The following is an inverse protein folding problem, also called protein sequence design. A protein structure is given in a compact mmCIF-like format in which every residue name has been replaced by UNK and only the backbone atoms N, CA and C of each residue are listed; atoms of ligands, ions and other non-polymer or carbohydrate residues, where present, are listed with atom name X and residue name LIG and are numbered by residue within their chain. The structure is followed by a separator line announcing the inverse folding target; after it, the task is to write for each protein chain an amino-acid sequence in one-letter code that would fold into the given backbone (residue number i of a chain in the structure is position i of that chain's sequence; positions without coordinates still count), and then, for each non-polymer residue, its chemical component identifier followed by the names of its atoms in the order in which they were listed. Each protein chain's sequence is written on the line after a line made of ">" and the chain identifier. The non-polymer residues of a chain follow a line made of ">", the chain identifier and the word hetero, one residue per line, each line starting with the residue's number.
data_IF_701165030415
#
_entry.id   IF_701165030415
#
_cell.length_a   1.000
_cell.length_b   1.000
_cell.length_c   1.000
_cell.angle_alpha   90.00
_cell.angle_beta   90.00
_cell.angle_gamma   90.00
#
_symmetry.space_group_name_H-M   'P 1'
#
loop_
_entity.id
_entity.type
_entity.pdbx_description
1 polymer ?
#
# COMPACT_ATOMS: atom_id res chain seq x y z
N UNK A 1 14.41 9.11 8.44
CA UNK A 1 12.69 9.21 7.87
C UNK A 1 12.58 9.90 6.66
N UNK A 2 12.06 9.96 5.61
CA UNK A 2 11.47 11.45 4.94
C UNK A 2 10.14 10.97 4.60
N UNK A 3 9.59 11.84 4.87
CA UNK A 3 8.21 12.40 4.09
C UNK A 3 8.17 13.07 2.76
N UNK A 4 6.92 12.79 1.90
CA UNK A 4 7.36 13.29 0.62
C UNK A 4 5.85 14.38 0.72
N UNK A 5 6.33 15.23 -0.11
CA UNK A 5 5.73 16.15 -0.04
C UNK A 5 5.09 16.41 -1.67
N UNK A 6 4.04 17.14 -1.66
CA UNK A 6 3.03 17.59 -3.32
C UNK A 6 2.91 19.22 -2.89
N UNK A 7 3.44 19.98 -3.77
CA UNK A 7 3.28 21.09 -3.77
C UNK A 7 2.96 21.82 -2.01
N UNK A 8 4.24 21.48 -1.51
CA UNK A 8 4.29 21.62 -0.14
C UNK A 8 3.21 20.74 1.09
N UNK A 9 2.08 19.96 0.53
CA UNK A 9 1.22 19.36 1.51
C UNK A 9 2.07 17.52 1.32
N UNK A 10 1.75 17.48 2.87
CA UNK A 10 2.40 16.01 2.84
C UNK A 10 1.92 15.18 2.68
N UNK A 11 2.38 13.95 1.98
CA UNK A 11 0.99 13.31 1.10
C UNK A 11 0.69 12.00 2.03
N UNK A 12 1.25 11.85 3.41
CA UNK A 12 1.00 10.90 4.33
C UNK A 12 2.38 9.81 4.33
N UNK A 13 2.80 9.56 2.73
CA UNK A 13 3.97 8.57 2.84
C UNK A 13 5.15 8.97 3.03
N UNK A 14 5.88 7.92 3.64
CA UNK A 14 7.19 8.01 4.27
C UNK A 14 7.66 7.29 4.05
N UNK A 15 9.01 7.36 4.52
CA UNK A 15 10.09 5.86 4.23
C UNK A 15 11.39 6.38 5.29
N UNK A 16 12.06 5.00 5.72
CA UNK A 16 13.52 4.91 6.23
C UNK A 16 14.49 5.10 5.53
N UNK A 17 15.52 5.85 5.14
CA UNK A 17 16.15 5.46 4.65
C UNK A 17 17.89 5.78 5.34
N UNK A 18 18.99 4.49 4.56
CA UNK A 18 20.37 4.94 5.26
C UNK A 18 21.26 5.32 3.46
N UNK A 19 21.46 6.60 3.97
CA UNK A 19 22.59 6.93 3.23
C UNK A 19 24.01 6.06 3.32
N UNK A 20 24.75 6.19 2.08
CA UNK A 20 25.81 6.03 2.49
C UNK A 20 26.70 6.21 0.90
N UNK A 21 27.83 7.00 1.28
CA UNK A 21 28.66 7.31 0.70
C UNK A 21 30.28 6.63 0.33
N UNK A 22 30.58 6.88 -0.75
CA UNK A 22 32.07 6.54 -1.27
C UNK A 22 32.39 8.12 -1.99
N UNK A 23 34.19 7.78 -1.81
CA UNK A 23 34.97 8.68 -2.87
C UNK A 23 35.52 8.03 -4.15
N UNK A 24 34.93 6.89 -3.99
CA UNK A 24 34.99 6.16 -5.65
C UNK A 24 33.95 6.34 -6.84
N UNK A 25 34.32 6.47 -8.13
CA UNK A 25 33.08 6.71 -8.86
C UNK A 25 32.49 5.32 -8.95
N UNK A 26 31.47 5.65 -9.39
CA UNK A 26 30.38 4.22 -9.85
C UNK A 26 31.32 3.52 -10.86
N UNK A 27 31.58 1.94 -10.84
CA UNK A 27 31.76 0.87 -11.93
C UNK A 27 30.53 0.65 -13.05
N UNK A 28 30.60 -0.24 -13.79
CA UNK A 28 29.48 -0.61 -14.43
C UNK A 28 28.06 -1.49 -13.76
N UNK A 29 29.11 -1.99 -12.66
CA UNK A 29 28.01 -2.57 -11.46
C UNK A 29 28.25 -2.16 -9.87
N UNK A 30 27.21 -1.33 -9.50
CA UNK A 30 27.53 -0.63 -8.32
C UNK A 30 27.23 -1.76 -7.18
N UNK A 31 28.06 -1.84 -6.42
CA UNK A 31 28.03 -2.89 -5.57
C UNK A 31 28.07 -1.92 -4.17
N UNK A 32 27.80 -2.77 -2.91
CA UNK A 32 28.25 -2.26 -1.56
C UNK A 32 28.22 -3.81 -0.46
N UNK A 33 29.11 -3.48 0.44
CA UNK A 33 29.08 -4.93 1.61
C UNK A 33 28.06 -3.54 2.48
N UNK A 34 27.16 -4.47 2.95
CA UNK A 34 25.87 -4.00 3.88
C UNK A 34 25.82 -4.98 4.97
N UNK A 35 25.93 -3.97 6.47
CA UNK A 35 26.11 -5.37 7.69
C UNK A 35 24.50 -6.40 7.65
N UNK A 36 24.45 -7.59 7.83
CA UNK A 36 23.27 -7.77 8.21
C UNK A 36 22.19 -7.81 9.34
N UNK A 37 22.78 -7.20 10.15
CA UNK A 37 22.24 -6.78 11.58
C UNK A 37 21.24 -5.41 11.38
N UNK A 38 21.48 -4.82 10.54
CA UNK A 38 21.11 -3.38 9.62
C UNK A 38 19.91 -4.06 9.09
N UNK A 39 20.16 -5.27 7.74
CA UNK A 39 18.98 -5.36 7.18
C UNK A 39 18.03 -5.98 8.31
N UNK A 40 18.34 -6.67 9.22
CA UNK A 40 17.16 -7.31 10.21
C UNK A 40 16.81 -6.48 10.59
N UNK A 41 17.62 -5.06 11.18
CA UNK A 41 16.76 -3.87 12.17
C UNK A 41 15.42 -3.17 10.66
N UNK A 42 15.95 -3.00 9.95
CA UNK A 42 15.10 -2.56 8.70
C UNK A 42 13.76 -3.60 8.60
N UNK A 43 14.01 -4.92 8.41
CA UNK A 43 12.76 -6.00 8.33
C UNK A 43 11.47 -5.58 9.47
N UNK A 44 11.83 -5.26 10.39
CA UNK A 44 11.23 -5.04 11.78
C UNK A 44 9.92 -3.65 11.04
N UNK A 45 10.23 -2.95 10.58
CA UNK A 45 9.73 -1.83 10.30
C UNK A 45 8.45 -1.97 8.79
N UNK A 46 6.96 -1.74 9.01
CA UNK A 46 6.19 -1.77 7.96
C UNK A 46 6.42 -0.69 6.96
N UNK A 47 6.90 0.57 7.19
CA UNK A 47 7.37 1.12 6.51
C UNK A 47 8.42 0.71 5.78
N UNK A 48 8.45 1.14 4.02
CA UNK A 48 9.75 1.38 3.00
C UNK A 48 10.92 1.88 3.61
N UNK A 49 11.82 0.90 3.28
CA UNK A 49 13.18 1.18 3.89
C UNK A 49 13.92 1.00 2.91
N UNK A 50 14.83 2.18 2.09
CA UNK A 50 15.85 2.23 1.22
C UNK A 50 17.28 2.38 1.84
N UNK A 51 18.04 1.94 0.86
CA UNK A 51 19.64 2.49 0.83
C UNK A 51 19.97 3.46 -0.53
N UNK A 52 19.97 4.39 0.10
CA UNK A 52 21.07 5.08 -1.24
C UNK A 52 22.23 5.16 -0.86
N UNK A 53 23.15 5.22 -2.14
CA UNK A 53 24.44 4.80 -2.40
C UNK A 53 24.83 6.03 -3.44
N UNK A 54 26.20 6.90 -2.69
CA UNK A 54 26.31 8.17 -3.58
C UNK A 54 27.69 8.05 -3.74
N UNK A 55 28.03 8.19 -5.02
CA UNK A 55 29.43 8.61 -5.18
C UNK A 55 30.03 10.14 -5.64
N UNK A 56 30.78 10.44 -4.57
CA UNK A 56 30.93 11.67 -4.26
C UNK A 56 31.33 12.11 -5.73
N UNK A 57 32.42 11.65 -6.60
CA UNK A 57 33.24 11.99 -7.33
C UNK A 57 32.45 12.09 -8.94
N UNK A 58 31.12 10.96 -9.32
CA UNK A 58 30.51 11.19 -10.18
C UNK A 58 28.48 12.04 -9.83
N UNK A 59 28.68 12.09 -8.76
CA UNK A 59 27.77 12.86 -7.93
C UNK A 59 26.05 11.86 -8.61
N UNK A 60 26.13 10.97 -8.23
CA UNK A 60 25.15 9.91 -8.72
C UNK A 60 24.85 8.63 -7.40
N UNK A 61 23.81 9.19 -7.42
CA UNK A 61 23.14 8.05 -6.15
C UNK A 61 22.50 7.18 -6.78
N UNK A 62 23.03 5.60 -6.43
CA UNK A 62 22.08 4.73 -6.62
C UNK A 62 21.11 4.39 -5.24
N UNK A 63 19.87 3.55 -5.61
CA UNK A 63 18.90 3.34 -4.53
C UNK A 63 18.65 1.92 -4.87
N UNK A 64 18.13 1.27 -3.55
CA UNK A 64 17.12 0.05 -3.39
C UNK A 64 16.15 -0.11 -2.45
N UNK A 65 14.95 -0.44 -2.63
CA UNK A 65 14.10 -1.19 -1.86
C UNK A 65 14.64 -2.64 -0.87
N UNK A 66 14.99 -1.99 0.19
CA UNK A 66 15.94 -3.31 1.24
C UNK A 66 15.07 -4.67 1.64
N UNK A 67 13.65 -3.93 1.92
CA UNK A 67 12.89 -5.02 2.12
C UNK A 67 12.55 -6.14 0.60
N UNK A 68 12.35 -5.63 -0.49
CA UNK A 68 12.02 -6.15 -1.40
C UNK A 68 13.05 -7.03 -1.97
N UNK A 69 14.45 -6.07 -2.17
CA UNK A 69 15.44 -6.83 -2.07
C UNK A 69 15.90 -8.32 -1.28
N UNK A 70 15.46 -8.23 0.15
CA UNK A 70 15.59 -9.12 1.09
C UNK A 70 14.82 -10.45 0.36
N UNK A 71 13.73 -10.47 -0.21
CA UNK A 71 12.43 -10.54 -0.08
C UNK A 71 12.84 -11.53 -1.24
N UNK A 72 12.86 -10.98 -2.87
CA UNK A 72 13.24 -11.60 -4.35
C UNK A 72 14.43 -11.87 -4.34
N UNK A 73 16.03 -10.85 -3.77
CA UNK A 73 17.35 -11.55 -3.82
C UNK A 73 17.84 -12.74 -2.83
N UNK A 74 17.87 -11.82 -1.74
CA UNK A 74 18.36 -12.59 -1.03
C UNK A 74 18.35 -13.95 0.18
N UNK A 75 16.98 -14.31 -0.23
CA UNK A 75 15.75 -15.54 0.67
C UNK A 75 16.11 -16.34 -0.70
N UNK A 76 15.72 -15.90 -1.84
CA UNK A 76 15.94 -17.12 -3.00
C UNK A 76 17.24 -17.15 -3.54
N UNK A 77 18.37 -16.46 -3.15
CA UNK A 77 19.75 -16.60 -4.12
C UNK A 77 20.81 -17.10 -2.85
N UNK A 78 20.32 -16.71 -1.60
CA UNK A 78 21.31 -17.14 -0.65
C UNK A 78 20.96 -17.29 0.80
N UNK A 79 20.01 -18.43 1.10
CA UNK A 79 19.52 -18.84 1.93
C UNK A 79 19.99 -18.48 3.62
N UNK A 80 21.42 -18.76 3.49
CA UNK A 80 22.37 -18.84 4.79
C UNK A 80 22.31 -17.01 4.54
N UNK A 81 22.50 -16.09 4.17
CA UNK A 81 22.30 -14.80 4.36
C UNK A 81 22.39 -14.12 5.92
N UNK A 82 21.71 -14.87 6.36
CA UNK A 82 21.07 -14.46 8.08
C UNK A 82 22.17 -14.86 9.01
N UNK A 83 23.20 -15.51 8.46
CA UNK A 83 23.97 -15.58 9.69
C UNK A 83 25.61 -15.48 9.27
N UNK A 84 25.43 -14.50 8.17
CA UNK A 84 27.08 -13.86 7.71
C UNK A 84 26.97 -12.70 8.17
N UNK A 85 27.82 -11.61 8.45
CA UNK A 85 28.29 -10.62 8.92
C UNK A 85 27.69 -9.64 7.85
N UNK A 86 28.03 -9.51 6.70
CA UNK A 86 27.69 -8.70 6.02
C UNK A 86 26.88 -9.20 4.54
N UNK A 87 26.39 -9.02 3.59
CA UNK A 87 25.96 -9.23 2.23
C UNK A 87 26.05 -8.25 1.40
N UNK A 88 26.64 -8.74 -0.04
CA UNK A 88 26.94 -7.19 -1.29
C UNK A 88 25.77 -7.26 -2.09
N UNK A 89 25.30 -6.13 -1.71
CA UNK A 89 24.01 -5.52 -2.13
C UNK A 89 24.62 -5.17 -3.91
N UNK A 90 24.01 -5.28 -4.61
CA UNK A 90 23.78 -5.25 -5.70
C UNK A 90 22.46 -4.07 -6.21
N UNK A 91 23.15 -2.93 -6.84
CA UNK A 91 22.13 -1.77 -7.36
C UNK A 91 22.19 -1.99 -8.65
N UNK A 92 20.76 -2.18 -9.37
CA UNK A 92 20.53 -1.78 -10.95
C UNK A 92 20.78 -0.72 -11.57
N UNK A 93 21.04 -0.81 -12.63
CA UNK A 93 21.41 0.64 -13.73
C UNK A 93 20.10 1.39 -13.32
N UNK A 94 19.05 0.86 -13.71
CA UNK A 94 17.73 1.71 -13.97
C UNK A 94 17.05 2.44 -12.43
N UNK A 95 18.27 2.30 -11.23
CA UNK A 95 17.65 2.72 -9.85
C UNK A 95 18.82 3.84 -9.62
N UNK A 96 18.62 4.79 -10.25
CA UNK A 96 19.24 6.17 -10.39
C UNK A 96 18.16 7.42 -9.90
N UNK A 97 18.55 7.44 -8.48
CA UNK A 97 17.90 9.10 -8.25
C UNK A 97 17.96 10.23 -8.85
N UNK A 98 19.00 10.25 -9.65
CA UNK A 98 19.23 11.47 -10.45
C UNK A 98 17.82 11.81 -11.61
N UNK A 99 17.92 10.17 -12.11
CA UNK A 99 17.16 9.90 -13.48
C UNK A 99 15.64 9.47 -13.22
N UNK A 100 15.15 8.81 -11.90
CA UNK A 100 14.82 7.86 -11.76
C UNK A 100 13.59 8.30 -10.43
N UNK A 101 13.49 9.52 -10.28
CA UNK A 101 12.97 9.72 -8.85
C UNK A 101 11.44 9.18 -8.64
N UNK A 102 10.84 9.26 -9.72
CA UNK A 102 9.32 8.57 -9.98
C UNK A 102 9.36 7.30 -9.61
N UNK A 103 10.20 6.46 -10.00
CA UNK A 103 10.04 5.58 -9.53
C UNK A 103 10.06 4.90 -7.99
N UNK A 104 10.27 5.33 -7.25
CA UNK A 104 10.24 6.11 -5.69
C UNK A 104 9.05 6.12 -5.09
N UNK A 105 8.69 7.04 -5.95
CA UNK A 105 7.26 7.40 -5.40
C UNK A 105 6.33 6.83 -6.05
N UNK A 106 6.07 5.77 -6.62
CA UNK A 106 5.43 4.76 -7.39
C UNK A 106 5.42 3.51 -6.55
N UNK A 107 6.87 3.22 -6.13
CA UNK A 107 7.37 1.89 -5.07
C UNK A 107 6.08 2.51 -3.93
N UNK A 108 6.44 3.84 -3.38
CA UNK A 108 5.83 3.98 -1.97
C UNK A 108 4.41 4.52 -2.37
N UNK A 109 3.89 4.32 -3.49
CA UNK A 109 2.07 4.60 -3.63
C UNK A 109 1.79 3.20 -3.54
N UNK A 110 2.35 2.53 -4.76
CA UNK A 110 1.97 0.76 -4.42
C UNK A 110 1.42 0.17 -3.29
N UNK A 111 3.16 0.38 -2.56
CA UNK A 111 3.39 -0.18 -1.31
C UNK A 111 2.27 0.49 -0.11
N UNK A 112 1.88 1.75 -0.12
CA UNK A 112 0.44 2.29 0.42
C UNK A 112 -0.96 1.04 -0.29
N UNK A 113 -1.06 1.53 -1.27
CA UNK A 113 -2.41 1.09 -2.04
C UNK A 113 -2.13 -0.52 -1.48
N UNK A 114 -1.37 -1.69 -1.75
CA UNK A 114 -1.10 -2.86 -1.22
C UNK A 114 -2.12 -2.59 0.13
N UNK A 115 -1.12 -1.87 0.88
CA UNK A 115 -1.29 -1.63 2.64
C UNK A 115 -2.86 -1.87 3.15
N UNK A 116 -3.11 -0.35 2.31
CA UNK A 116 -4.82 -0.26 2.57
C UNK A 116 -5.53 -1.10 2.03
N UNK A 117 -5.69 -2.16 0.83
CA UNK A 117 -6.28 -2.46 0.35
C UNK A 117 -6.73 -4.16 0.97
N UNK A 118 -5.39 -4.55 2.08
CA UNK A 118 -5.71 -5.65 2.90
C UNK A 118 -6.66 -4.81 3.92
N UNK A 119 -6.59 -4.09 4.31
CA UNK A 119 -7.53 -3.19 5.63
C UNK A 119 -9.17 -2.66 4.98
N UNK A 120 -9.13 -2.37 3.85
CA UNK A 120 -10.09 -2.15 3.39
C UNK A 120 -11.14 -3.58 2.79
N UNK A 121 -10.17 -4.90 2.49
CA UNK A 121 -10.89 -6.01 2.66
C UNK A 121 -11.48 -6.23 3.61
N UNK A 122 -10.42 -6.70 4.55
CA UNK A 122 -11.32 -6.84 5.97
C UNK A 122 -12.59 -5.79 6.92
N UNK A 123 -12.04 -4.55 6.53
CA UNK A 123 -13.41 -3.46 6.95
C UNK A 123 -14.97 -3.56 5.90
N UNK A 124 -14.71 -4.37 4.68
CA UNK A 124 -15.63 -4.15 3.95
C UNK A 124 -16.22 -5.72 4.22
N UNK A 125 -15.83 -6.67 4.02
CA UNK A 125 -16.21 -8.31 4.64
C UNK A 125 -17.00 -8.21 6.41
N UNK A 126 -16.46 -7.69 6.94
CA UNK A 126 -17.30 -7.49 7.64
C UNK A 126 -18.34 -6.31 8.05
N UNK A 127 -18.03 -5.14 7.23
CA UNK A 127 -19.76 -3.86 6.77
C UNK A 127 -20.87 -5.03 6.24
N UNK A 128 -20.16 -6.10 5.33
CA UNK A 128 -21.34 -6.88 4.49
C UNK A 128 -22.02 -8.19 5.07
N UNK A 129 -21.15 -8.25 6.58
CA UNK A 129 -21.75 -9.19 6.89
C UNK A 129 -23.08 -8.80 8.23
N UNK A 130 -22.12 -7.36 8.42
CA UNK A 130 -23.16 -6.80 9.73
C UNK A 130 -24.63 -6.38 9.38
N UNK A 131 -24.14 -5.29 7.85
CA UNK A 131 -24.99 -4.75 6.84
C UNK A 131 -26.28 -5.95 6.70
N UNK A 132 -25.94 -7.39 6.45
CA UNK A 132 -26.97 -8.37 5.97
C UNK A 132 -28.01 -8.69 7.14
N UNK A 133 -27.24 -8.28 9.00
CA UNK A 133 -28.00 -8.92 9.78
C UNK A 133 -28.90 -7.63 10.26
N UNK A 134 -28.65 -6.35 9.69
CA UNK A 134 -29.41 -5.37 9.94
C UNK A 134 -30.52 -5.18 9.05
N UNK A 135 -30.25 -5.75 7.35
CA UNK A 135 -31.11 -5.72 7.12
C UNK A 135 -32.05 -7.13 6.90
N UNK A 136 -32.17 -7.84 8.08
CA UNK A 136 -32.71 -9.01 8.30
C UNK A 136 -33.83 -8.74 9.41
N UNK A 137 -33.33 -7.48 10.25
CA UNK A 137 -34.30 -7.03 11.18
C UNK A 137 -33.43 -6.77 12.68
N UNK A 138 -32.38 -7.04 12.53
CA UNK A 138 -31.09 -7.03 13.76
C UNK A 138 -30.86 -5.16 14.17
N UNK A 139 -31.60 -5.14 14.01
CA UNK A 139 -31.40 -3.31 13.94
C UNK A 139 -30.40 -2.74 14.97
N UNK A 140 -30.25 -3.59 16.17
CA UNK A 140 -28.89 -2.81 17.29
C UNK A 140 -27.73 -3.36 16.67
N UNK A 141 -26.95 -4.22 15.43
CA UNK A 141 -26.18 -4.51 14.57
C UNK A 141 -25.86 -2.78 13.87
N UNK A 142 -27.02 -2.24 13.82
CA UNK A 142 -26.68 -1.05 12.82
C UNK A 142 -25.65 0.46 13.34
N UNK A 143 -25.18 0.50 14.44
CA UNK A 143 -24.34 1.35 15.07
C UNK A 143 -22.88 0.76 15.52
N UNK A 144 -23.18 -1.20 14.96
CA UNK A 144 -21.67 -1.25 14.29
C UNK A 144 -21.35 -1.28 13.06
N UNK A 145 -22.49 -1.26 12.21
CA UNK A 145 -22.21 -0.77 10.79
C UNK A 145 -21.66 0.65 10.58
N UNK A 146 -21.92 1.73 11.63
CA UNK A 146 -21.85 2.66 11.70
C UNK A 146 -20.22 3.17 11.59
N UNK A 147 -19.90 2.22 12.97
CA UNK A 147 -18.33 1.96 13.35
C UNK A 147 -17.56 1.85 12.10
N UNK A 148 -17.98 0.72 10.71
CA UNK A 148 -17.33 0.29 10.19
C UNK A 148 -17.29 1.37 8.88
N UNK A 149 -18.37 1.93 8.64
CA UNK A 149 -18.58 3.50 7.88
C UNK A 149 -17.35 4.32 8.23
N UNK A 150 -17.05 4.74 9.48
CA UNK A 150 -16.05 5.48 9.72
C UNK A 150 -14.59 4.94 9.73
N UNK A 151 -13.92 3.50 9.59
CA UNK A 151 -13.49 3.08 9.28
C UNK A 151 -13.19 3.00 7.96
N UNK A 152 -14.02 2.71 6.85
CA UNK A 152 -14.06 3.34 5.14
C UNK A 152 -13.77 4.69 5.07
N UNK A 153 -14.05 5.33 5.45
CA UNK A 153 -14.22 6.78 5.92
C UNK A 153 -12.22 7.03 5.90
N UNK A 154 -11.28 6.51 6.62
CA UNK A 154 -10.52 6.30 7.04
C UNK A 154 -9.44 6.11 5.74
N UNK A 155 -10.26 5.17 4.75
CA UNK A 155 -9.31 4.57 3.81
C UNK A 155 -9.98 5.01 2.41
N UNK A 156 -10.43 7.03 2.72
CA UNK A 156 -10.86 7.51 1.44
C UNK A 156 -9.31 7.52 0.81
N UNK A 157 -8.38 7.60 0.86
CA UNK A 157 -7.18 8.02 -0.19
C UNK A 157 -6.80 6.59 -1.07
N UNK A 158 -7.54 5.44 -0.48
CA UNK A 158 -7.32 4.24 -1.07
C UNK A 158 -8.48 4.06 -2.09
N UNK A 159 -9.28 4.47 -1.69
CA UNK A 159 -10.82 4.24 -2.49
C UNK A 159 -10.92 5.78 -3.70
N UNK A 160 -10.04 6.66 -3.47
CA UNK A 160 -9.97 7.38 -4.19
C UNK A 160 -8.83 7.52 -5.26
N UNK A 161 -8.48 6.29 -4.88
CA UNK A 161 -6.39 6.33 -5.64
C UNK A 161 -7.18 5.10 -6.73
N UNK A 162 -7.64 4.15 -6.25
CA UNK A 162 -8.54 2.94 -7.18
C UNK A 162 -10.16 3.48 -8.09
N UNK A 163 -10.45 4.72 -7.53
CA UNK A 163 -11.31 5.19 -8.30
C UNK A 163 -10.52 5.98 -9.57
N UNK A 164 -9.65 6.67 -9.80
CA UNK A 164 -8.51 7.63 -10.29
C UNK A 164 -8.04 6.89 -11.52
N UNK A 165 -7.84 5.20 -11.13
CA UNK A 165 -6.96 4.56 -12.17
C UNK A 165 -8.10 3.17 -12.50
N UNK A 166 -9.47 3.12 -12.51
CA UNK A 166 -10.76 2.53 -12.89
C UNK A 166 -11.94 3.30 -13.38
N UNK A 167 -12.48 2.16 -13.98
CA UNK A 167 -13.74 3.01 -14.47
C UNK A 167 -14.96 2.97 -13.50
N UNK A 168 -14.46 2.63 -12.25
CA UNK A 168 -15.79 2.85 -11.16
C UNK A 168 -16.27 4.32 -10.85
N UNK A 169 -17.77 4.39 -10.92
CA UNK A 169 -18.16 5.48 -10.63
C UNK A 169 -18.41 5.94 -9.36
N UNK A 170 -17.64 6.01 -8.62
CA UNK A 170 -16.90 6.19 -7.62
C UNK A 170 -17.93 8.15 -6.87
N UNK A 171 -18.25 8.78 -8.25
CA UNK A 171 -19.08 9.91 -7.57
C UNK A 171 -20.11 9.76 -7.28
N UNK A 172 -21.14 8.66 -7.32
CA UNK A 172 -22.05 8.16 -6.53
C UNK A 172 -21.84 7.33 -5.52
N UNK A 173 -20.84 7.21 -4.53
CA UNK A 173 -20.25 6.72 -3.46
C UNK A 173 -20.34 7.35 -2.57
N UNK A 174 -21.19 7.62 -1.88
CA UNK A 174 -21.32 8.45 -0.33
C UNK A 174 -21.28 7.19 0.81
N UNK A 175 -19.75 7.22 1.30
CA UNK A 175 -20.10 6.08 2.86
C UNK A 175 -20.88 6.86 4.00
N UNK A 176 -21.37 8.49 3.78
CA UNK A 176 -22.09 9.23 4.78
C UNK A 176 -23.22 8.91 4.65
N UNK A 177 -24.03 9.26 3.63
CA UNK A 177 -25.25 8.69 3.76
C UNK A 177 -25.67 7.42 3.69
N UNK A 178 -24.77 5.92 3.73
CA UNK A 178 -24.95 4.54 4.18
C UNK A 178 -24.62 4.57 5.33
N UNK A 179 -23.45 5.47 6.04
CA UNK A 179 -23.43 5.48 7.66
C UNK A 179 -24.75 6.40 8.36
N UNK A 180 -25.57 7.34 7.84
CA UNK A 180 -26.49 7.89 8.22
C UNK A 180 -27.75 7.42 8.18
N UNK A 181 -28.12 6.46 7.12
CA UNK A 181 -29.07 4.96 6.62
C UNK A 181 -29.08 4.06 7.67
N UNK A 182 -27.50 3.72 8.22
CA UNK A 182 -27.34 2.69 9.05
C UNK A 182 -27.45 3.70 10.78
N UNK A 183 -27.49 4.64 10.95
CA UNK A 183 -28.01 5.37 12.34
C UNK A 183 -29.35 5.44 12.09
N UNK A 184 -30.06 5.98 11.26
CA UNK A 184 -31.77 6.01 11.38
C UNK A 184 -32.26 4.43 11.71
N UNK A 185 -31.69 3.32 11.30
CA UNK A 185 -32.30 2.37 11.16
C UNK A 185 -32.08 2.16 12.52
N UNK A 186 -30.39 1.75 13.15
CA UNK A 186 -30.77 1.70 14.46
C UNK A 186 -31.33 2.36 15.67
N UNK A 187 -31.76 3.23 15.47
CA UNK A 187 -32.67 4.66 16.18
C UNK A 187 -33.73 4.30 16.22
N UNK A 188 -34.28 4.33 15.02
CA UNK A 188 -35.40 3.80 15.11
C UNK A 188 -36.99 2.37 14.68
N UNK A 189 -35.42 1.54 14.70
CA UNK A 189 -35.85 0.14 14.27
C UNK A 189 -37.00 -0.04 13.42
N UNK A 190 -36.97 0.26 12.26
CA UNK A 190 -37.45 1.10 11.18
C UNK A 190 -36.53 0.80 9.74
N UNK A 191 -36.90 -0.42 8.81
CA UNK A 191 -35.82 -0.32 7.61
C UNK A 191 -36.85 0.26 6.61
N UNK A 192 -37.04 1.50 6.03
CA UNK A 192 -37.35 2.22 4.95
C UNK A 192 -36.97 1.65 3.41
N UNK A 193 -37.63 1.63 2.25
CA UNK A 193 -36.94 1.28 0.93
C UNK A 193 -35.97 2.35 0.95
N UNK A 194 -35.81 3.66 1.51
CA UNK A 194 -35.04 4.63 0.83
C UNK A 194 -33.58 4.69 1.57
N UNK A 195 -33.51 3.81 2.79
CA UNK A 195 -32.36 3.52 3.59
C UNK A 195 -32.02 2.12 3.38
N UNK A 196 -32.70 1.32 2.84
CA UNK A 196 -32.37 0.29 2.26
C UNK A 196 -31.96 0.09 1.09
N UNK A 197 -32.49 1.09 0.13
CA UNK A 197 -31.97 1.84 -1.63
C UNK A 197 -30.05 1.63 -1.54
N UNK A 198 -30.02 3.12 -0.25
CA UNK A 198 -28.60 3.31 -0.11
C UNK A 198 -27.97 2.72 0.33
N UNK A 199 -28.22 1.75 1.43
CA UNK A 199 -27.36 0.86 2.12
C UNK A 199 -26.87 -0.23 1.03
N UNK A 200 -28.09 -0.86 -0.05
CA UNK A 200 -27.40 -1.82 -0.93
C UNK A 200 -26.61 -1.05 -1.71
N UNK A 201 -26.84 -0.29 -2.58
CA UNK A 201 -26.36 0.83 -3.97
C UNK A 201 -24.94 1.12 -3.44
N UNK A 202 -24.73 1.27 -2.10
CA UNK A 202 -23.49 1.29 -1.31
C UNK A 202 -22.66 0.52 -1.64
N UNK A 203 -23.10 -0.64 -1.07
CA UNK A 203 -22.45 -2.19 -1.14
C UNK A 203 -21.98 -2.52 -2.20
N UNK A 204 -22.84 -2.31 -3.40
CA UNK A 204 -22.69 -2.96 -4.53
C UNK A 204 -21.06 -2.11 -5.25
N UNK A 205 -20.95 -0.34 -5.10
CA UNK A 205 -19.85 -0.11 -5.72
C UNK A 205 -18.79 -0.41 -4.52
N UNK A 206 -19.09 -0.51 -3.34
CA UNK A 206 -17.76 -0.90 -2.52
C UNK A 206 -17.47 -2.59 -3.04
N UNK A 207 -18.63 -3.54 -3.49
CA UNK A 207 -17.75 -4.85 -3.89
C UNK A 207 -17.48 -4.79 -4.89
N UNK A 208 -17.47 -4.19 -6.57
CA UNK A 208 -16.71 -3.36 -7.55
C UNK A 208 -15.20 -3.01 -7.29
N UNK A 209 -14.90 -2.25 -6.23
CA UNK A 209 -13.45 -2.15 -5.59
C UNK A 209 -12.91 -3.26 -5.27
N UNK A 210 -13.79 -3.76 -4.56
CA UNK A 210 -12.99 -5.71 -3.72
C UNK A 210 -12.83 -5.72 -4.32
N UNK A 211 -13.65 -5.99 -6.02
CA UNK A 211 -12.89 -6.73 -6.90
C UNK A 211 -11.54 -6.60 -7.86
N UNK A 212 -11.34 -5.11 -7.80
CA UNK A 212 -10.67 -4.63 -8.91
C UNK A 212 -9.30 -5.13 -7.86
N UNK A 213 -9.40 -4.96 -6.28
CA UNK A 213 -8.09 -5.23 -5.36
C UNK A 213 -7.72 -6.21 -5.70
N UNK A 214 -8.58 -7.67 -5.82
CA UNK A 214 -8.39 -9.16 -5.74
C UNK A 214 -8.01 -9.42 -7.31
N UNK A 215 -8.18 -8.95 -8.55
CA UNK A 215 -7.66 -8.72 -9.70
C UNK A 215 -6.38 -8.28 -9.68
N UNK A 216 -6.07 -7.35 -9.23
CA UNK A 216 -4.60 -6.48 -9.19
C UNK A 216 -3.48 -7.37 -8.25
N UNK A 217 -4.33 -7.67 -7.26
CA UNK A 217 -3.08 -8.81 -6.53
C UNK A 217 -2.57 -10.35 -7.25
N UNK A 218 -4.00 -10.63 -7.71
CA UNK A 218 -3.63 -11.57 -8.66
C UNK A 218 -2.96 -11.18 -9.74
N UNK A 219 -2.99 -10.14 -10.28
CA UNK A 219 -1.97 -9.81 -11.11
C UNK A 219 -0.54 -9.55 -11.10
N UNK A 220 0.01 -9.10 -9.69
CA UNK A 220 1.20 -8.69 -9.33
C UNK A 220 1.83 -9.80 -8.55
N UNK A 221 1.03 -11.04 -8.53
CA UNK A 221 1.61 -12.33 -7.98
C UNK A 221 1.98 -12.93 -9.74
N UNK A 222 1.22 -12.94 -10.59
CA UNK A 222 1.66 -13.42 -11.32
C UNK A 222 2.92 -12.83 -12.45
N UNK A 223 2.54 -11.39 -11.90
CA UNK A 223 3.49 -10.81 -12.99
C UNK A 223 4.79 -10.58 -12.34
N UNK A 224 5.04 -10.95 -10.89
CA UNK A 224 6.23 -11.16 -10.44
C UNK A 224 7.24 -11.78 -10.99
N UNK A 225 6.42 -12.94 -11.76
CA UNK A 225 7.29 -14.51 -12.67
C UNK A 225 7.66 -13.75 -14.21
N UNK A 226 7.39 -13.10 -14.38
CA UNK A 226 6.75 -12.83 -16.19
C UNK A 226 7.72 -11.59 -16.61
N UNK A 227 7.61 -10.43 -15.78
CA UNK A 227 8.13 -9.09 -16.35
C UNK A 227 9.43 -8.75 -16.32
N UNK A 228 11.07 -8.99 -15.55
CA UNK A 228 11.71 -8.41 -15.81
C UNK A 228 11.15 -7.17 -14.81
N UNK A 229 10.23 -6.48 -14.30
CA UNK A 229 9.69 -5.70 -13.51
C UNK A 229 10.38 -6.12 -12.20
N UNK A 230 11.22 -6.01 -11.96
CA UNK A 230 12.13 -6.53 -10.70
C UNK A 230 11.61 -5.10 -9.86
N UNK A 231 11.29 -4.88 -8.50
CA UNK A 231 11.36 -3.53 -7.94
C UNK A 231 12.36 -3.73 -6.94
N UNK A 232 13.25 -3.94 -8.23
CA UNK A 232 15.09 -3.38 -7.46
C UNK A 232 14.88 -2.07 -7.29
#
# INVERSE_FOLDING_TARGET
>A
MIEIFENSNPTGDCFFVQSKGTVSSFDETVKLSFPVKTIKYALLFNVPFFIFYTSIPSNETKYIWLQKYVEIHLNNKNQKWQQQESVTITFPEENDLSSNIEKVNELLTNHRATSQSLAFLKVYEELVFHARNVLSGEFGVGHTCVIYCYKLVKLNWLINYLASNTCVNIERMSIFNMKDAFEEIASTNIIDNENRNVITEQLKLLSELKQIIISTESREELGCENYGLFPF
#
